data_IF_835906224033
#
_entry.id   IF_835906224033
#
_cell.length_a   1.000
_cell.length_b   1.000
_cell.length_c   1.000
_cell.angle_alpha   90.00
_cell.angle_beta   90.00
_cell.angle_gamma   90.00
#
_symmetry.space_group_name_H-M   'P 1'
#
loop_
_entity.id
_entity.type
_entity.pdbx_description
1 polymer ?
#
# COMPACT_ATOMS: atom_id res chain seq x y z
N UNK A 1 6.17 -20.12 13.34
CA UNK A 1 7.39 -21.04 13.26
C UNK A 1 7.75 -20.50 12.01
N UNK A 2 8.93 -19.83 11.99
CA UNK A 2 9.25 -19.31 10.49
C UNK A 2 9.87 -20.42 9.18
N UNK A 3 10.10 -21.73 9.85
CA UNK A 3 9.84 -23.04 8.67
C UNK A 3 9.27 -23.14 7.99
N UNK A 4 7.44 -23.26 8.95
CA UNK A 4 6.32 -23.40 7.94
C UNK A 4 6.13 -22.15 6.70
N UNK A 5 6.55 -21.07 6.88
CA UNK A 5 6.11 -20.01 6.28
C UNK A 5 6.92 -20.46 4.80
N UNK A 6 8.36 -20.81 4.85
CA UNK A 6 8.98 -21.18 4.36
C UNK A 6 8.77 -22.21 2.73
N UNK A 7 8.43 -23.59 3.98
CA UNK A 7 7.89 -25.01 3.31
C UNK A 7 6.61 -24.19 2.35
N UNK A 8 6.05 -23.48 2.80
CA UNK A 8 4.12 -22.88 2.24
C UNK A 8 4.59 -22.01 1.11
N UNK A 9 5.85 -21.37 0.85
CA UNK A 9 6.68 -20.27 -0.22
C UNK A 9 6.95 -21.34 -0.95
N UNK A 10 7.77 -22.33 -0.84
CA UNK A 10 8.34 -23.17 -1.87
C UNK A 10 7.24 -24.54 -2.33
N UNK A 11 6.04 -24.75 -1.70
CA UNK A 11 5.11 -25.58 -2.00
C UNK A 11 4.13 -24.32 -3.21
N UNK A 12 4.08 -23.29 -2.89
CA UNK A 12 3.51 -22.45 -3.81
C UNK A 12 4.08 -22.01 -5.06
N UNK A 13 5.63 -21.87 -5.22
CA UNK A 13 6.64 -22.09 -5.99
C UNK A 13 6.61 -22.80 -6.89
N UNK A 14 6.50 -23.67 -6.40
CA UNK A 14 6.81 -25.06 -7.34
C UNK A 14 4.95 -25.50 -8.11
N UNK A 15 4.10 -25.17 -7.38
CA UNK A 15 2.70 -24.99 -7.75
C UNK A 15 2.88 -23.87 -9.30
N UNK A 16 3.15 -22.90 -8.92
CA UNK A 16 3.02 -21.82 -9.84
C UNK A 16 4.00 -22.20 -11.18
N UNK A 17 5.01 -22.48 -10.55
CA UNK A 17 6.38 -23.21 -11.85
C UNK A 17 5.99 -24.71 -12.81
N UNK A 18 5.16 -25.29 -12.01
CA UNK A 18 4.92 -27.02 -12.47
C UNK A 18 3.29 -26.05 -13.58
N UNK A 19 2.75 -25.23 -13.07
CA UNK A 19 1.55 -24.30 -14.19
C UNK A 19 1.98 -23.85 -15.39
N UNK A 20 2.95 -22.84 -14.62
CA UNK A 20 4.10 -22.64 -16.11
C UNK A 20 4.32 -23.73 -16.88
N UNK A 21 4.84 -24.87 -16.61
CA UNK A 21 5.74 -25.06 -17.70
C UNK A 21 4.38 -26.39 -18.06
N UNK A 22 3.52 -27.03 -17.67
CA UNK A 22 2.31 -27.24 -18.15
C UNK A 22 1.84 -26.47 -18.87
N UNK A 23 1.55 -25.39 -19.10
CA UNK A 23 0.86 -24.69 -20.11
C UNK A 23 1.50 -23.69 -20.90
N UNK A 24 2.84 -24.31 -21.09
CA UNK A 24 3.43 -23.57 -22.24
C UNK A 24 2.61 -23.70 -23.86
N UNK A 25 1.37 -24.72 -23.40
CA UNK A 25 0.96 -24.04 -24.73
C UNK A 25 0.42 -22.94 -25.54
N UNK A 26 0.74 -23.05 -26.65
CA UNK A 26 0.72 -21.87 -27.82
C UNK A 26 -0.78 -21.54 -27.43
N UNK A 27 -1.21 -20.28 -27.60
CA UNK A 27 -2.24 -19.00 -27.92
C UNK A 27 -2.16 -18.18 -28.85
N UNK A 28 -3.02 -18.35 -29.83
CA UNK A 28 -2.80 -17.33 -31.09
C UNK A 28 -3.79 -15.80 -30.07
N UNK A 29 -2.81 -14.51 -30.03
CA UNK A 29 -3.05 -13.32 -29.84
C UNK A 29 -2.99 -12.59 -31.33
N UNK A 30 -4.25 -12.48 -31.66
CA UNK A 30 -4.60 -11.63 -32.62
C UNK A 30 -4.69 -9.71 -32.07
N UNK A 31 -3.85 -9.34 -32.91
CA UNK A 31 -3.72 -7.77 -32.44
C UNK A 31 -3.55 -7.08 -33.45
N UNK A 32 -4.04 -5.68 -33.63
CA UNK A 32 -3.97 -4.66 -34.43
C UNK A 32 -3.05 -3.58 -34.46
N UNK A 33 -2.17 -3.14 -35.03
CA UNK A 33 -1.08 -2.61 -35.19
C UNK A 33 -1.94 -1.10 -35.37
N UNK A 34 -0.96 0.20 -35.28
CA UNK A 34 -1.57 1.37 -35.20
C UNK A 34 -2.08 1.72 -36.50
N UNK A 35 -1.47 1.13 -37.88
CA UNK A 35 -1.82 0.85 -39.26
C UNK A 35 -3.06 0.38 -39.93
N UNK A 36 -3.82 -0.38 -38.65
CA UNK A 36 -5.35 -1.06 -38.67
C UNK A 36 -4.38 -2.49 -39.34
N UNK A 37 -3.09 -3.13 -39.43
CA UNK A 37 -2.96 -4.56 -39.75
C UNK A 37 -2.91 -5.61 -38.88
N UNK A 38 -3.60 -6.39 -39.37
CA UNK A 38 -3.46 -7.74 -38.59
C UNK A 38 -2.49 -8.69 -38.36
N UNK A 39 -1.83 -8.47 -36.91
CA UNK A 39 -0.60 -9.83 -36.51
C UNK A 39 -1.28 -10.21 -36.18
N UNK A 40 -0.57 -11.79 -36.25
CA UNK A 40 -0.84 -12.79 -35.33
C UNK A 40 0.35 -12.96 -34.52
N UNK A 41 0.47 -13.32 -33.12
CA UNK A 41 1.57 -13.37 -32.40
C UNK A 41 1.25 -14.83 -31.50
N UNK A 42 2.10 -15.68 -31.56
CA UNK A 42 1.85 -17.05 -30.84
C UNK A 42 2.58 -16.74 -29.35
N UNK A 43 2.06 -17.02 -28.58
CA UNK A 43 2.28 -16.54 -27.28
C UNK A 43 2.10 -17.82 -26.55
N UNK A 44 2.91 -18.21 -25.42
CA UNK A 44 2.89 -19.64 -24.26
C UNK A 44 1.38 -19.31 -23.63
N UNK A 45 0.01 -19.57 -23.07
CA UNK A 45 -0.93 -19.25 -22.61
C UNK A 45 -0.63 -18.91 -21.17
N UNK A 46 0.40 -19.15 -20.46
CA UNK A 46 1.00 -18.55 -19.20
C UNK A 46 1.29 -17.25 -19.28
N UNK A 47 2.31 -16.64 -20.15
CA UNK A 47 2.20 -15.39 -20.27
C UNK A 47 0.73 -14.49 -20.80
N UNK A 48 0.50 -15.04 -21.55
CA UNK A 48 -0.78 -14.30 -21.74
C UNK A 48 -2.03 -13.93 -20.29
N UNK A 49 -1.98 -15.14 -19.65
CA UNK A 49 -2.86 -14.74 -18.21
C UNK A 49 -1.77 -14.04 -17.14
N UNK A 50 -0.69 -13.92 -17.01
CA UNK A 50 0.34 -13.63 -16.04
C UNK A 50 0.52 -11.80 -16.45
N UNK A 51 0.88 -11.58 -17.43
CA UNK A 51 0.51 -10.37 -17.83
C UNK A 51 -0.54 -9.43 -17.15
N UNK A 52 -2.06 -9.65 -17.22
CA UNK A 52 -2.74 -8.85 -16.83
C UNK A 52 -3.13 -9.32 -15.01
N UNK A 53 -2.38 -10.63 -14.57
CA UNK A 53 -2.47 -10.94 -13.23
C UNK A 53 -1.52 -9.99 -12.65
N UNK A 54 -0.49 -9.94 -13.21
CA UNK A 54 0.98 -9.34 -12.85
C UNK A 54 0.28 -7.94 -12.31
N UNK A 55 -0.18 -7.43 -13.46
CA UNK A 55 -0.28 -5.46 -13.70
C UNK A 55 -1.66 -5.72 -12.55
N UNK A 56 -2.82 -6.47 -12.34
CA UNK A 56 -3.63 -6.17 -11.20
C UNK A 56 -2.77 -6.15 -10.36
N UNK A 57 -2.14 -7.33 -9.55
CA UNK A 57 -1.51 -6.76 -8.48
C UNK A 57 -0.07 -6.05 -8.21
N UNK A 58 0.37 -5.60 -9.12
CA UNK A 58 0.87 -4.27 -9.38
C UNK A 58 0.26 -3.43 -9.40
N UNK A 59 -1.10 -2.59 -9.57
CA UNK A 59 -1.73 -1.94 -9.68
C UNK A 59 -1.98 -1.56 -8.14
N UNK A 60 -2.54 -3.13 -7.63
CA UNK A 60 -3.01 -2.93 -6.04
C UNK A 60 -1.92 -2.59 -4.76
N UNK A 61 -0.58 -3.10 -5.70
CA UNK A 61 0.78 -2.41 -4.68
C UNK A 61 0.89 -0.89 -4.62
N UNK A 62 0.59 -0.59 -5.98
CA UNK A 62 1.15 0.46 -6.55
C UNK A 62 -0.25 2.05 -5.07
N UNK A 63 -1.16 1.04 -4.81
CA UNK A 63 -2.16 1.85 -4.68
C UNK A 63 -2.26 1.66 -2.84
N UNK A 64 -1.82 0.34 -2.10
CA UNK A 64 -1.20 0.33 -0.72
C UNK A 64 -0.48 0.80 -0.44
N UNK A 65 1.02 0.92 -1.22
CA UNK A 65 2.09 2.32 -1.18
C UNK A 65 1.61 3.33 -1.14
N UNK A 66 0.67 4.00 -1.88
CA UNK A 66 0.34 5.49 -1.67
C UNK A 66 -0.55 5.97 -0.75
N UNK A 67 -1.46 4.76 -0.18
CA UNK A 67 -2.26 4.79 1.21
C UNK A 67 -1.08 4.87 2.33
N UNK A 68 -0.20 4.22 2.69
CA UNK A 68 0.79 3.98 3.65
C UNK A 68 1.74 5.23 3.49
N UNK A 69 1.95 5.94 2.61
CA UNK A 69 2.56 7.07 2.35
C UNK A 69 2.17 8.17 2.72
N UNK A 70 0.66 8.09 2.60
CA UNK A 70 -0.53 9.04 2.95
C UNK A 70 -0.27 9.02 4.71
N UNK A 71 -1.02 7.78 5.62
CA UNK A 71 -0.86 7.85 6.74
C UNK A 71 0.61 8.16 7.17
N UNK A 72 1.71 7.99 7.02
CA UNK A 72 3.06 8.18 7.93
C UNK A 72 3.05 9.43 7.37
N UNK A 73 2.79 10.66 6.48
CA UNK A 73 2.61 12.03 6.35
C UNK A 73 1.59 12.38 7.37
N UNK A 74 0.44 11.96 7.42
CA UNK A 74 -0.29 12.25 8.26
C UNK A 74 -0.09 12.26 9.89
N UNK A 75 0.35 10.86 10.00
CA UNK A 75 1.38 11.08 11.43
C UNK A 75 2.69 11.53 11.79
N UNK A 76 3.28 12.07 11.11
CA UNK A 76 4.71 12.89 11.14
C UNK A 76 3.63 14.58 11.42
N UNK A 77 2.45 14.66 10.47
CA UNK A 77 2.14 16.14 10.82
C UNK A 77 1.21 16.21 12.32
N UNK A 78 0.93 14.92 12.66
CA UNK A 78 0.27 15.13 14.20
C UNK A 78 1.14 15.30 15.18
N UNK A 79 2.29 14.62 14.74
CA UNK A 79 3.51 14.60 16.35
C UNK A 79 4.47 15.87 15.96
N UNK A 80 4.30 16.55 15.35
CA UNK A 80 4.49 17.67 15.07
C UNK A 80 3.62 18.83 16.07
N UNK A 81 1.73 18.77 15.47
CA UNK A 81 1.18 19.67 16.26
C UNK A 81 1.06 18.95 17.70
N UNK A 82 1.43 18.16 17.82
CA UNK A 82 1.28 17.49 19.93
C UNK A 82 2.75 18.03 20.41
N UNK A 83 3.80 18.12 19.87
CA UNK A 83 4.77 18.50 20.19
C UNK A 83 4.82 20.24 20.55
N UNK A 84 4.46 20.82 19.45
CA UNK A 84 3.88 22.50 19.28
C UNK A 84 2.72 22.72 20.54
N UNK A 85 1.50 21.83 21.10
CA UNK A 85 0.92 21.86 22.18
C UNK A 85 1.64 21.36 23.14
N UNK A 86 2.18 20.73 23.42
CA UNK A 86 3.44 20.34 24.45
C UNK A 86 4.07 21.17 25.32
N UNK A 87 4.79 22.44 24.13
CA UNK A 87 5.68 23.37 24.40
C UNK A 87 4.93 24.35 24.83
N UNK A 88 3.55 24.78 24.34
CA UNK A 88 2.52 26.17 24.72
C UNK A 88 2.24 25.79 26.17
N UNK A 89 1.85 24.09 26.77
CA UNK A 89 1.26 24.19 28.13
C UNK A 89 3.04 24.23 28.72
N UNK A 90 4.15 23.79 28.02
CA UNK A 90 4.74 24.00 29.23
C UNK A 90 5.41 25.46 29.64
N UNK A 91 4.97 26.39 28.63
CA UNK A 91 5.50 28.04 28.27
C UNK A 91 4.17 28.75 29.35
N UNK A 92 2.78 28.12 29.36
CA UNK A 92 1.93 28.66 29.99
C UNK A 92 2.13 28.17 31.44
N UNK A 93 2.59 26.64 31.69
CA UNK A 93 2.72 26.58 33.37
C UNK A 93 4.36 27.66 34.02
N UNK A 94 5.20 27.59 33.29
CA UNK A 94 6.43 28.72 33.46
C UNK A 94 6.60 29.85 33.40
N UNK A 95 5.09 30.62 32.72
CA UNK A 95 4.49 31.63 33.29
C UNK A 95 3.98 31.78 34.38
N UNK A 96 4.35 33.51 35.24
CA UNK A 96 3.89 33.26 36.39
C UNK A 96 1.85 33.45 36.64
N UNK A 97 1.98 32.62 37.13
CA UNK A 97 0.35 32.91 37.15
C UNK A 97 -0.31 33.87 37.92
N UNK A 98 -0.59 34.83 38.05
CA UNK A 98 -1.74 35.56 38.38
C UNK A 98 -2.57 34.90 39.35
N UNK A 99 -3.14 35.09 40.46
CA UNK A 99 -4.03 33.68 40.66
C UNK A 99 -5.49 34.14 40.15
N UNK A 100 -5.98 33.47 39.34
CA UNK A 100 -7.30 33.70 38.94
C UNK A 100 -8.10 33.63 40.14
N UNK A 101 -8.65 34.04 39.59
CA UNK A 101 -10.48 34.85 40.74
C UNK A 101 -10.89 34.28 40.44
N UNK A 102 -11.18 33.25 41.73
CA UNK A 102 -12.31 32.02 41.66
C UNK A 102 -13.61 33.45 41.54
N UNK A 103 -14.03 33.38 40.24
CA UNK A 103 -15.53 34.45 40.71
C UNK A 103 -16.66 32.61 40.55
N UNK A 104 -16.88 32.51 41.49
CA UNK A 104 -18.19 31.80 42.20
C UNK A 104 -18.80 32.24 41.41
N UNK A 105 -19.38 31.38 40.66
CA UNK A 105 -21.10 31.48 39.55
C UNK A 105 -21.67 30.24 40.70
N UNK A 106 -22.38 31.23 41.20
CA UNK A 106 -22.96 30.83 42.53
C UNK A 106 -24.24 30.74 41.84
N UNK A 107 -24.71 29.74 40.99
CA UNK A 107 -26.22 29.27 40.28
C UNK A 107 -26.71 28.76 41.67
N UNK A 108 -28.32 29.44 41.57
CA UNK A 108 -29.55 29.53 42.67
C UNK A 108 -30.59 28.96 41.87
#
# INVERSE_FOLDING_TARGET
>A
MPALKLIIYFIAAILVGSFAVQNMGSVEVNYYDFRLNLHTLELPLVTAVMIPLGLGLFGAWCMWLSSWIKMRMVIRKQNKTISAMEEELEMLRNTPQIPAQIESTTDY
#
